data_IF_544088110711
#
_entry.id   IF_544088110711
#
_cell.length_a   1.000
_cell.length_b   1.000
_cell.length_c   1.000
_cell.angle_alpha   90.00
_cell.angle_beta   90.00
_cell.angle_gamma   90.00
#
_symmetry.space_group_name_H-M   'P 1'
#
loop_
_entity.id
_entity.type
_entity.pdbx_description
1 polymer ?
#
# COMPACT_ATOMS: atom_id res chain seq x y z
N UNK A 1 -8.50 14.89 3.44
CA UNK A 1 -7.10 14.37 2.80
C UNK A 1 -7.53 12.74 2.44
N UNK A 2 -8.90 12.87 3.02
CA UNK A 2 -9.30 11.34 3.42
C UNK A 2 -9.54 10.06 2.02
N UNK A 3 -10.25 10.89 0.29
CA UNK A 3 -10.87 9.68 -0.10
C UNK A 3 -9.99 9.19 -0.44
N UNK A 4 -9.07 10.15 -1.27
CA UNK A 4 -8.74 10.10 -3.14
C UNK A 4 -7.14 8.83 -3.37
N UNK A 5 -6.86 9.38 -1.60
CA UNK A 5 -5.47 8.57 -1.67
C UNK A 5 -5.66 6.85 -1.28
N UNK A 6 -6.86 7.27 -1.00
CA UNK A 6 -7.54 5.55 -0.59
C UNK A 6 -7.61 4.91 -1.73
N UNK A 7 -8.13 5.21 -3.21
CA UNK A 7 -8.16 4.36 -4.37
C UNK A 7 -6.77 3.52 -5.11
N UNK A 8 -5.53 4.17 -4.66
CA UNK A 8 -4.43 3.02 -5.24
C UNK A 8 -4.35 1.92 -4.16
N UNK A 9 -4.54 2.07 -2.86
CA UNK A 9 -4.46 0.92 -2.26
C UNK A 9 -6.11 -0.36 -2.75
N UNK A 10 -6.97 0.45 -3.10
CA UNK A 10 -8.02 -0.85 -3.65
C UNK A 10 -7.65 -1.80 -3.48
N UNK A 11 -7.09 -2.11 -4.80
CA UNK A 11 -6.52 -3.43 -4.96
C UNK A 11 -6.08 -4.33 -3.99
N UNK A 12 -5.03 -3.79 -3.09
CA UNK A 12 -4.30 -4.50 -2.35
C UNK A 12 -5.27 -4.77 -0.81
N UNK A 13 -6.38 -3.94 -0.58
CA UNK A 13 -7.29 -3.99 0.31
C UNK A 13 -8.28 -5.51 -0.09
N UNK A 14 -8.62 -5.89 -1.11
CA UNK A 14 -9.21 -6.72 -1.87
C UNK A 14 -8.56 -7.71 -1.48
N UNK A 15 -7.73 -7.25 -2.30
CA UNK A 15 -6.26 -8.60 -2.46
C UNK A 15 -6.14 -9.35 -0.76
N UNK A 16 -6.06 -8.38 0.24
CA UNK A 16 -6.14 -9.14 1.81
C UNK A 16 -7.36 -9.71 2.41
N UNK A 17 -8.16 -9.01 1.58
CA UNK A 17 -9.72 -9.78 1.97
C UNK A 17 -10.06 -11.06 1.44
N UNK A 18 -10.02 -10.92 0.32
CA UNK A 18 -9.91 -12.11 -0.56
C UNK A 18 -9.35 -13.16 -0.62
N UNK A 19 -8.22 -12.82 -0.55
CA UNK A 19 -7.00 -13.83 -0.41
C UNK A 19 -7.15 -15.01 0.84
N UNK A 20 -7.90 -15.73 0.99
CA UNK A 20 -7.90 -16.75 1.67
C UNK A 20 -7.58 -18.50 1.08
N UNK A 21 -7.45 -19.67 2.47
CA UNK A 21 -7.12 -21.10 1.52
C UNK A 21 -8.43 -21.28 0.49
N UNK A 22 -7.63 -21.82 0.27
CA UNK A 22 -8.52 -22.22 -1.61
C UNK A 22 -9.13 -21.06 -2.33
N UNK A 23 -9.28 -19.42 -2.08
CA UNK A 23 -9.60 -18.42 -2.92
C UNK A 23 -8.51 -17.87 -3.86
N UNK A 24 -7.20 -18.12 -3.59
CA UNK A 24 -6.71 -17.24 -3.89
C UNK A 24 -6.08 -16.86 -5.28
N UNK A 25 -6.85 -17.97 -6.48
CA UNK A 25 -6.61 -17.59 -7.96
C UNK A 25 -8.02 -16.74 -8.06
N UNK A 26 -9.04 -16.35 -7.49
CA UNK A 26 -10.32 -15.47 -7.72
C UNK A 26 -9.77 -14.38 -6.86
N UNK A 27 -8.82 -14.14 -5.63
CA UNK A 27 -8.39 -12.89 -5.13
C UNK A 27 -7.06 -12.63 -5.55
N UNK A 28 -6.41 -13.40 -7.18
CA UNK A 28 -5.53 -12.54 -7.67
C UNK A 28 -6.15 -11.77 -9.04
N UNK A 29 -6.97 -12.98 -9.84
CA UNK A 29 -7.67 -12.02 -10.54
C UNK A 29 -8.60 -11.48 -10.57
N UNK A 30 -9.18 -10.93 -9.27
CA UNK A 30 -10.05 -9.95 -8.79
C UNK A 30 -9.34 -8.45 -8.80
N UNK A 31 -7.72 -9.05 -8.14
CA UNK A 31 -7.27 -7.83 -7.66
C UNK A 31 -6.90 -7.28 -8.91
N UNK A 32 -6.30 -8.08 -10.15
CA UNK A 32 -5.90 -7.52 -11.31
C UNK A 32 -6.91 -6.87 -12.28
N UNK A 33 -7.96 -7.54 -11.84
CA UNK A 33 -9.26 -6.67 -12.35
C UNK A 33 -9.14 -5.26 -12.00
N UNK A 34 -9.34 -4.98 -10.65
CA UNK A 34 -9.27 -3.77 -10.14
C UNK A 34 -8.42 -3.17 -10.39
N UNK A 35 -7.05 -3.97 -10.48
CA UNK A 35 -5.82 -2.95 -11.27
C UNK A 35 -5.86 -2.28 -12.28
N UNK A 36 -6.70 -2.91 -12.85
CA UNK A 36 -6.70 -2.69 -14.38
C UNK A 36 -7.63 -1.70 -14.38
N UNK A 37 -9.02 -1.84 -14.06
CA UNK A 37 -9.79 -1.08 -13.91
C UNK A 37 -9.76 0.52 -13.41
N UNK A 38 -8.93 0.50 -12.53
CA UNK A 38 -8.30 1.75 -11.76
C UNK A 38 -7.22 2.18 -12.55
N UNK A 39 -6.54 1.48 -13.43
CA UNK A 39 -5.04 1.96 -14.43
C UNK A 39 -5.83 3.36 -15.37
N UNK A 40 -7.12 2.23 -16.02
CA UNK A 40 -7.68 3.02 -16.89
C UNK A 40 -8.12 4.78 -16.80
N UNK A 41 -8.55 4.71 -15.91
CA UNK A 41 -9.28 6.39 -15.64
C UNK A 41 -8.04 6.70 -14.87
N UNK A 42 -6.86 6.29 -14.70
CA UNK A 42 -5.27 7.14 -14.14
C UNK A 42 -4.38 7.23 -15.72
N UNK A 43 -4.85 6.54 -16.28
CA UNK A 43 -4.18 7.13 -17.65
C UNK A 43 -5.05 7.78 -18.58
N UNK A 44 -6.10 7.34 -18.58
CA UNK A 44 -6.64 8.64 -19.40
C UNK A 44 -6.82 9.90 -18.93
N UNK A 45 -6.50 10.21 -17.66
CA UNK A 45 -6.13 11.39 -17.17
C UNK A 45 -4.56 11.95 -16.63
N UNK A 46 -3.69 11.31 -17.50
CA UNK A 46 -2.33 11.51 -17.72
C UNK A 46 -1.54 11.33 -16.37
N UNK A 47 -2.21 10.76 -15.39
CA UNK A 47 -1.61 10.85 -13.88
C UNK A 47 -1.43 9.54 -13.40
N UNK A 48 -0.51 8.53 -14.32
CA UNK A 48 -0.17 7.13 -13.69
C UNK A 48 0.47 7.40 -12.46
N UNK A 49 0.15 6.89 -11.37
CA UNK A 49 1.13 6.66 -9.67
C UNK A 49 1.74 5.56 -9.64
N UNK A 50 2.15 5.89 -9.09
CA UNK A 50 3.94 4.63 -8.61
C UNK A 50 3.04 2.93 -8.12
N UNK A 51 2.03 3.57 -7.48
CA UNK A 51 0.50 2.67 -6.91
C UNK A 51 -0.23 1.87 -7.84
N UNK A 52 -0.52 2.27 -8.88
CA UNK A 52 -0.95 2.05 -10.30
C UNK A 52 -0.35 1.02 -11.20
N UNK A 53 0.85 1.37 -10.91
CA UNK A 53 2.21 0.63 -11.91
C UNK A 53 2.70 -0.46 -11.07
N UNK A 54 2.48 -0.31 -9.99
CA UNK A 54 3.33 -1.46 -9.19
C UNK A 54 1.67 -2.25 -8.72
N UNK A 55 0.74 -1.65 -8.48
CA UNK A 55 -0.25 -3.00 -8.56
C UNK A 55 -0.81 -3.83 -9.60
N UNK A 56 -0.41 -3.07 -10.85
CA UNK A 56 -0.80 -4.06 -12.29
C UNK A 56 0.60 -4.89 -12.39
N UNK A 57 1.64 -4.33 -12.06
CA UNK A 57 2.77 -5.63 -12.12
C UNK A 57 2.42 -6.51 -11.31
N UNK A 58 2.63 -6.62 -10.01
CA UNK A 58 2.93 -7.71 -8.94
C UNK A 58 1.30 -8.49 -9.15
N UNK A 59 -0.30 -7.90 -9.25
CA UNK A 59 -1.22 -8.76 -10.09
C UNK A 59 -1.01 -9.66 -11.18
N UNK A 60 -0.43 -8.82 -12.09
CA UNK A 60 -0.06 -9.56 -13.11
C UNK A 60 0.89 -10.68 -13.24
N UNK A 61 1.99 -10.46 -12.30
CA UNK A 61 2.69 -11.49 -11.90
C UNK A 61 2.08 -12.74 -11.65
N UNK A 62 1.76 -12.08 -10.18
CA UNK A 62 0.57 -13.42 -9.40
C UNK A 62 -0.44 -13.91 -10.41
N UNK A 63 -1.26 -13.60 -11.64
CA UNK A 63 -2.06 -14.11 -12.53
C UNK A 63 -1.11 -15.06 -13.31
N UNK A 64 0.22 -14.55 -13.70
CA UNK A 64 0.85 -15.32 -14.82
C UNK A 64 1.46 -16.12 -14.12
N UNK A 65 2.11 -16.64 -12.86
CA UNK A 65 2.74 -17.44 -11.42
C UNK A 65 1.34 -18.16 -11.57
N UNK A 66 -0.08 -17.94 -11.17
CA UNK A 66 -0.76 -19.27 -11.20
C UNK A 66 -1.64 -19.49 -12.37
N UNK A 67 -1.16 -19.40 -13.54
CA UNK A 67 -1.33 -20.01 -14.68
C UNK A 67 -0.25 -20.64 -15.31
N UNK A 68 0.92 -21.14 -14.74
CA UNK A 68 2.32 -21.66 -15.29
C UNK A 68 2.63 -22.43 -13.77
N UNK A 69 2.58 -22.13 -12.27
CA UNK A 69 2.62 -23.33 -11.29
C UNK A 69 1.60 -23.92 -10.84
N UNK A 70 1.91 -25.37 -10.43
CA UNK A 70 1.11 -26.18 -10.20
C UNK A 70 0.70 -25.62 -8.18
N UNK A 71 -0.47 -26.84 -8.16
CA UNK A 71 -0.95 -26.41 -6.74
C UNK A 71 0.06 -26.82 -5.65
N UNK A 72 0.99 -27.42 -5.98
CA UNK A 72 2.15 -27.82 -4.25
C UNK A 72 2.79 -26.30 -4.58
N UNK A 73 3.58 -25.68 -5.61
CA UNK A 73 4.01 -24.56 -5.18
C UNK A 73 3.26 -23.59 -4.78
N UNK A 74 2.28 -23.73 -5.39
CA UNK A 74 1.14 -22.38 -4.90
C UNK A 74 0.84 -22.13 -3.22
N UNK A 75 0.62 -23.54 -2.73
CA UNK A 75 0.84 -23.15 -1.41
C UNK A 75 1.09 -22.60 -0.64
N UNK A 76 2.71 -22.58 -0.94
CA UNK A 76 3.88 -21.56 -0.47
C UNK A 76 3.60 -20.11 -0.42
N UNK A 77 2.65 -19.78 -1.80
CA UNK A 77 2.65 -18.21 -2.23
C UNK A 77 1.37 -17.87 -1.13
N UNK A 78 0.60 -18.70 -1.50
CA UNK A 78 -0.69 -18.47 -0.46
C UNK A 78 -0.38 -18.20 0.55
N UNK A 79 0.53 -18.89 1.49
CA UNK A 79 0.99 -18.76 2.71
C UNK A 79 1.68 -17.52 3.03
N UNK A 80 2.65 -16.82 2.03
CA UNK A 80 3.39 -16.04 2.18
C UNK A 80 2.75 -15.16 1.20
N UNK A 81 1.70 -15.11 0.63
CA UNK A 81 0.91 -14.16 -0.06
C UNK A 81 1.11 -12.50 0.59
N UNK A 82 0.37 -12.25 1.71
CA UNK A 82 0.38 -11.13 2.60
C UNK A 82 1.97 -11.16 2.77
N UNK A 83 2.78 -11.36 3.29
CA UNK A 83 4.08 -11.52 3.85
C UNK A 83 4.70 -10.84 2.68
N UNK A 84 4.60 -10.90 1.01
CA UNK A 84 4.96 -10.94 0.03
C UNK A 84 5.05 -9.55 -0.28
N UNK A 85 3.30 -9.75 -0.52
CA UNK A 85 2.73 -8.46 -1.03
C UNK A 85 2.86 -6.96 -0.05
N UNK A 86 3.27 -7.44 1.69
CA UNK A 86 3.57 -6.49 2.26
C UNK A 86 5.19 -5.87 2.18
N UNK A 87 5.87 -7.02 1.36
CA UNK A 87 7.07 -6.31 1.43
C UNK A 87 7.48 -6.13 0.08
N UNK A 88 6.69 -6.12 -0.71
CA UNK A 88 6.61 -5.43 -1.94
C UNK A 88 6.44 -4.14 -1.99
N UNK A 89 5.05 -4.05 -0.97
CA UNK A 89 4.38 -2.38 -0.82
C UNK A 89 5.49 -1.44 0.01
N UNK A 90 6.36 -2.29 0.73
CA UNK A 90 7.20 -1.78 1.72
C UNK A 90 8.50 -1.21 0.41
N UNK A 91 9.25 -2.12 0.09
CA UNK A 91 10.50 -1.77 -0.89
C UNK A 91 9.91 -0.46 -2.07
N UNK A 92 8.67 -0.41 -2.45
CA UNK A 92 7.98 0.70 -3.25
C UNK A 92 8.33 1.62 -2.16
N UNK A 93 7.53 1.60 -1.44
CA UNK A 93 7.11 3.19 -0.96
C UNK A 93 8.40 3.54 -0.01
N UNK A 94 9.40 2.27 0.43
CA UNK A 94 10.67 3.28 0.72
C UNK A 94 11.49 3.97 -0.12
N UNK A 95 11.76 2.62 -1.59
CA UNK A 95 12.39 3.35 -2.73
C UNK A 95 11.72 4.41 -3.45
N UNK A 96 10.58 5.55 -3.16
CA UNK A 96 9.95 5.92 -3.79
C UNK A 96 10.47 7.32 -2.82
N UNK A 97 11.11 7.10 -1.68
CA UNK A 97 11.97 8.17 -1.16
C UNK A 97 13.28 8.38 -1.64
N UNK A 98 13.72 7.84 -2.29
CA UNK A 98 14.63 8.20 -3.65
C UNK A 98 14.37 9.31 -4.40
N UNK A 99 13.70 9.00 -4.71
CA UNK A 99 12.58 9.36 -6.24
C UNK A 99 12.21 11.19 -5.73
N UNK A 100 10.84 10.00 -5.55
CA UNK A 100 9.68 11.18 -5.55
C UNK A 100 8.56 10.61 -4.66
N UNK A 101 8.27 10.79 -3.32
CA UNK A 101 7.42 9.73 -2.34
C UNK A 101 6.38 9.94 -2.95
N UNK A 102 5.88 8.64 -2.38
CA UNK A 102 4.99 8.01 -3.31
C UNK A 102 3.19 8.81 -2.19
N UNK A 103 3.32 9.85 -1.17
CA UNK A 103 2.33 10.33 -0.68
C UNK A 103 2.43 11.45 -1.47
N UNK A 104 3.37 11.90 -1.84
CA UNK A 104 3.59 13.56 -2.42
C UNK A 104 2.54 13.37 -3.94
N UNK A 105 2.79 12.22 -4.61
CA UNK A 105 1.98 12.50 -5.79
C UNK A 105 0.46 12.35 -5.71
N UNK A 106 -0.20 11.95 -4.33
CA UNK A 106 -1.51 12.40 -4.13
C UNK A 106 -1.86 13.28 -3.53
N UNK A 107 -0.70 13.90 -2.41
CA UNK A 107 -0.76 15.44 -1.99
C UNK A 107 -1.00 16.71 -3.19
N UNK A 108 -0.05 16.35 -4.36
CA UNK A 108 0.41 17.53 -5.54
C UNK A 108 -1.20 17.74 -5.70
N UNK A 109 -2.30 16.59 -5.42
CA UNK A 109 -3.80 16.57 -6.23
C UNK A 109 -5.07 17.43 -5.35
N UNK A 110 -4.45 17.85 -4.37
CA UNK A 110 -5.09 18.18 -3.10
C UNK A 110 -4.39 19.72 -2.73
N UNK A 111 -3.12 20.04 -2.86
CA UNK A 111 -2.66 21.09 -2.63
C UNK A 111 -1.92 22.10 -3.94
N UNK A 112 -2.70 23.43 -3.63
CA UNK A 112 -2.01 24.33 -4.80
C UNK A 112 -0.50 24.42 -5.36
N UNK A 113 -0.43 24.08 -6.84
CA UNK A 113 0.87 24.09 -7.13
C UNK A 113 2.25 24.79 -6.70
N UNK A 114 1.80 26.04 -5.79
CA UNK A 114 2.69 26.85 -4.94
C UNK A 114 3.18 26.60 -3.84
N UNK A 115 2.73 25.87 -3.05
CA UNK A 115 3.12 25.19 -1.81
C UNK A 115 4.22 23.89 -2.56
N UNK A 116 3.93 23.10 -3.63
CA UNK A 116 4.80 21.82 -4.30
C UNK A 116 6.64 21.93 -3.85
N UNK A 117 6.72 23.20 -3.88
CA UNK A 117 8.05 23.71 -4.04
C UNK A 117 8.33 23.97 -2.68
N UNK A 118 7.25 24.09 -1.39
CA UNK A 118 8.16 24.30 -0.17
C UNK A 118 8.40 23.81 0.95
N UNK A 119 9.77 23.47 1.48
CA UNK A 119 10.31 22.23 2.35
C UNK A 119 9.47 22.33 3.12
N UNK A 120 8.58 22.12 3.64
CA UNK A 120 7.87 21.75 4.67
C UNK A 120 6.45 20.62 3.81
N UNK A 121 6.21 21.01 2.75
CA UNK A 121 5.43 20.05 2.16
C UNK A 121 6.29 18.91 1.48
N UNK A 122 7.55 18.67 1.44
CA UNK A 122 8.42 17.80 0.63
C UNK A 122 8.31 17.24 2.59
N UNK A 123 8.95 17.86 3.73
CA UNK A 123 9.30 16.84 4.94
C UNK A 123 8.01 15.90 5.07
N UNK A 124 7.11 17.05 5.15
CA UNK A 124 5.92 15.89 5.59
C UNK A 124 5.59 14.65 4.59
N UNK A 125 5.71 15.03 3.25
CA UNK A 125 5.58 13.96 2.30
C UNK A 125 6.77 12.57 2.91
N UNK A 126 7.51 12.85 3.12
CA UNK A 126 9.38 12.34 3.32
C UNK A 126 8.39 11.36 4.45
N UNK A 127 7.84 11.88 5.48
CA UNK A 127 8.07 11.36 7.11
C UNK A 127 6.26 10.54 6.95
N UNK A 128 5.48 10.76 5.97
CA UNK A 128 4.57 9.82 5.34
C UNK A 128 4.93 8.84 5.12
N UNK A 129 5.69 9.20 3.86
CA UNK A 129 5.66 7.99 3.71
C UNK A 129 6.55 6.65 4.17
N UNK A 130 8.02 7.33 5.02
CA UNK A 130 8.15 6.57 6.02
C UNK A 130 7.25 5.52 6.92
N UNK A 131 6.64 6.46 7.30
CA UNK A 131 5.59 5.57 7.64
C UNK A 131 4.95 4.29 7.66
N UNK A 132 4.35 4.91 6.21
CA UNK A 132 3.66 3.93 5.34
C UNK A 132 4.69 2.52 5.75
N UNK A 133 5.64 3.18 4.60
CA UNK A 133 7.04 2.18 4.40
C UNK A 133 7.24 1.20 5.74
N UNK A 134 7.92 1.71 6.73
CA UNK A 134 8.00 1.34 8.22
C UNK A 134 6.53 0.75 8.31
N UNK A 135 5.19 1.31 8.38
CA UNK A 135 4.22 0.04 8.84
C UNK A 135 4.00 -1.19 7.38
N UNK A 136 3.64 -1.09 6.39
CA UNK A 136 3.97 -2.26 5.22
C UNK A 136 5.41 -3.34 5.67
N UNK A 137 6.42 -2.62 6.15
CA UNK A 137 7.69 -3.91 6.57
C UNK A 137 7.47 -4.34 7.85
N UNK A 138 6.51 -3.51 8.77
CA UNK A 138 6.32 -4.32 9.90
C UNK A 138 5.35 -4.98 9.51
N UNK A 139 4.14 -5.09 8.65
CA UNK A 139 2.98 -5.93 8.36
C UNK A 139 3.66 -6.95 7.75
N UNK A 140 5.09 -7.08 6.84
CA UNK A 140 5.30 -8.10 6.05
C UNK A 140 6.36 -9.02 7.18
N UNK A 141 6.80 -9.06 8.12
CA UNK A 141 7.57 -9.20 9.24
C UNK A 141 6.32 -10.04 9.94
N UNK A 142 5.30 -9.39 10.45
CA UNK A 142 4.36 -10.22 11.07
C UNK A 142 3.64 -11.02 10.50
N UNK A 143 3.51 -11.18 8.97
CA UNK A 143 2.93 -12.21 8.32
C UNK A 143 3.63 -13.40 7.70
N UNK A 144 5.69 -13.24 7.64
CA UNK A 144 6.02 -14.13 8.32
C UNK A 144 6.32 -14.82 9.68
N UNK A 145 6.72 -14.20 10.91
CA UNK A 145 5.91 -14.62 11.93
C UNK A 145 5.22 -15.34 12.20
N UNK A 146 3.55 -15.03 11.97
CA UNK A 146 2.92 -15.48 11.76
C UNK A 146 3.01 -17.05 11.07
N UNK A 147 3.41 -17.37 10.30
CA UNK A 147 3.66 -18.90 9.17
C UNK A 147 4.13 -19.80 10.41
N UNK A 148 5.02 -18.97 11.46
CA UNK A 148 5.97 -20.35 12.22
C UNK A 148 4.97 -20.40 13.42
N UNK A 149 4.00 -19.68 14.31
CA UNK A 149 3.25 -20.08 14.80
C UNK A 149 1.80 -20.19 14.99
N UNK A 150 1.67 -21.69 14.59
CA UNK A 150 0.24 -21.64 14.58
C UNK A 150 -0.65 -21.48 15.21
N UNK A 151 -0.56 -21.45 16.13
CA UNK A 151 -1.51 -20.93 17.77
C UNK A 151 -1.71 -19.38 17.64
N UNK A 152 -1.35 -18.56 17.17
CA UNK A 152 -1.45 -17.00 17.35
C UNK A 152 -1.82 -16.56 15.67
N UNK A 153 -1.92 -16.97 14.74
CA UNK A 153 -1.87 -16.28 13.46
C UNK A 153 -2.89 -15.92 12.97
N UNK A 154 -3.88 -15.36 13.43
CA UNK A 154 -5.22 -14.75 13.04
C UNK A 154 -4.93 -13.26 13.91
N UNK A 155 -4.51 -13.20 14.43
CA UNK A 155 -3.86 -11.48 15.34
C UNK A 155 -2.85 -10.88 14.56
N UNK A 156 -2.01 -11.82 14.46
CA UNK A 156 -0.43 -11.52 13.68
C UNK A 156 -1.18 -11.58 11.90
N UNK A 157 -1.82 -12.13 11.33
CA UNK A 157 -2.15 -11.94 10.26
C UNK A 157 -3.02 -10.70 9.93
N UNK A 158 -3.85 -9.96 10.52
CA UNK A 158 -5.56 -9.45 10.33
C UNK A 158 -5.53 -8.45 11.56
N UNK A 159 -5.07 -9.22 13.02
CA UNK A 159 -5.81 -7.44 13.50
C UNK A 159 -5.03 -6.44 13.90
N UNK A 160 -3.55 -6.87 13.97
CA UNK A 160 -1.86 -5.85 14.37
C UNK A 160 -1.88 -5.28 12.63
N UNK A 161 -2.24 -5.96 11.35
CA UNK A 161 -1.87 -5.35 10.11
C UNK A 161 -3.22 -4.42 9.92
N UNK A 162 -4.22 -4.75 9.75
CA UNK A 162 -5.47 -3.73 10.55
C UNK A 162 -4.78 -2.93 11.12
N UNK A 163 -4.90 -2.90 12.87
CA UNK A 163 -4.71 -1.40 13.21
C UNK A 163 -3.60 -0.55 12.97
N UNK A 164 -2.14 -1.31 12.63
CA UNK A 164 -1.16 -0.48 11.74
C UNK A 164 -1.79 0.13 10.69
N UNK A 165 -2.24 -0.26 9.71
CA UNK A 165 -3.06 0.70 8.46
C UNK A 165 -3.87 1.79 9.00
N UNK A 166 -4.98 1.62 10.03
CA UNK A 166 -5.68 2.31 10.13
C UNK A 166 -5.06 3.44 10.84
N UNK A 167 -4.17 2.89 11.86
CA UNK A 167 -3.26 3.84 12.60
C UNK A 167 -2.36 4.49 11.37
N UNK A 168 -1.76 4.47 10.48
CA UNK A 168 -1.01 5.24 8.85
C UNK A 168 -2.11 6.07 8.80
N UNK A 169 -3.84 5.51 8.26
CA UNK A 169 -4.63 6.41 7.86
C UNK A 169 -4.68 7.58 8.94
N UNK A 170 -4.75 7.50 9.86
CA UNK A 170 -5.54 8.50 10.88
C UNK A 170 -4.10 9.46 11.28
N UNK A 171 -2.94 8.85 11.54
CA UNK A 171 -1.58 9.90 10.94
C UNK A 171 -1.42 10.61 9.65
N UNK A 172 -1.72 9.97 8.87
CA UNK A 172 -1.86 10.70 7.39
C UNK A 172 -2.92 11.73 7.48
N UNK A 173 -4.02 11.61 8.35
CA UNK A 173 -5.13 12.59 8.12
C UNK A 173 -4.55 13.86 9.12
N UNK A 174 -4.12 13.53 10.10
CA UNK A 174 -3.68 14.51 11.51
C UNK A 174 -2.47 15.40 11.28
N UNK A 175 -1.61 14.08 10.93
CA UNK A 175 -0.03 15.23 10.87
C UNK A 175 0.28 16.43 10.04
N UNK A 176 -0.46 16.70 9.14
CA UNK A 176 -0.70 17.71 7.93
C UNK A 176 -1.37 19.15 9.09
N UNK A 177 -2.46 19.09 9.30
CA UNK A 177 -3.10 19.81 10.59
C UNK A 177 -2.27 19.89 11.97
N UNK A 178 -1.57 19.47 12.33
CA UNK A 178 -0.86 19.67 13.16
C UNK A 178 0.55 20.69 12.85
N UNK A 179 1.31 20.36 11.81
CA UNK A 179 2.42 20.78 11.45
C UNK A 179 1.70 22.26 10.89
N UNK A 180 0.31 22.33 10.29
CA UNK A 180 -0.13 23.87 10.16
C UNK A 180 -0.51 24.55 11.44
N UNK A 181 -0.80 24.28 12.57
CA UNK A 181 -0.92 24.50 13.73
C UNK A 181 0.16 24.92 14.69
N UNK A 182 1.16 24.05 14.70
CA UNK A 182 2.56 24.99 14.98
C UNK A 182 3.29 25.75 14.33
N UNK A 183 3.01 26.15 12.98
CA UNK A 183 3.85 27.27 12.50
C UNK A 183 2.92 28.39 12.81
N UNK A 184 1.70 28.61 12.61
CA UNK A 184 0.33 29.31 13.15
C UNK A 184 0.73 30.16 14.99
N UNK A 185 1.03 29.17 15.54
CA UNK A 185 1.56 29.20 17.07
C UNK A 185 2.77 29.96 17.26
N UNK A 186 3.72 30.59 16.57
CA UNK A 186 5.13 30.57 16.50
C UNK A 186 4.77 31.99 15.45
N UNK A 187 4.16 32.71 15.23
CA UNK A 187 3.61 34.05 15.03
C UNK A 187 2.91 34.98 15.34
#
# INVERSE_FOLDING_TARGET
MGAKAFLGFVPWIIFWVVCGPSTWEYAAGGALLAAVILLIPSRERGRVKLLDIVSVVFFAALVVAGLFLDRSQLIWLEDYSQAISSGVLALVVLGSLAFVPFTEQYAREQVPQQFWSRPEFKRVNRTLTLVWGLTFAACAVLGLIAQHDRGGSAWLNWVIPAVLIVGAFKFTAWYPDRVKASVKGTA
#
